data_IF_736929275009
#
_entry.id   IF_736929275009
#
_cell.length_a   1.000
_cell.length_b   1.000
_cell.length_c   1.000
_cell.angle_alpha   90.00
_cell.angle_beta   90.00
_cell.angle_gamma   90.00
#
_symmetry.space_group_name_H-M   'P 1'
#
loop_
_entity.id
_entity.type
_entity.pdbx_description
1 polymer ?
#
# COMPACT_ATOMS: atom_id res chain seq x y z
N UNK A 1 23.32 -10.62 6.00
CA UNK A 1 24.09 -10.10 4.30
C UNK A 1 22.80 -9.95 3.27
N UNK A 2 22.11 -10.43 2.81
CA UNK A 2 20.86 -10.06 2.02
C UNK A 2 20.00 -9.12 2.33
N UNK A 3 19.96 -8.89 3.42
CA UNK A 3 19.07 -7.79 4.22
C UNK A 3 18.82 -6.30 3.78
N UNK A 4 20.34 -6.03 3.80
CA UNK A 4 21.00 -4.52 3.83
C UNK A 4 21.00 -3.85 2.75
N UNK A 5 20.48 -4.87 1.33
CA UNK A 5 20.96 -4.85 0.16
C UNK A 5 19.20 -4.39 -0.33
N UNK A 6 18.19 -4.81 0.21
CA UNK A 6 16.89 -4.42 -0.17
C UNK A 6 16.41 -3.00 0.50
N UNK A 7 16.85 -2.56 1.56
CA UNK A 7 16.53 -1.80 2.72
C UNK A 7 17.62 -0.32 1.59
N UNK A 8 19.00 -0.75 1.43
CA UNK A 8 19.51 -0.22 0.45
C UNK A 8 18.91 0.45 -1.31
N UNK A 9 18.34 -0.76 -1.54
CA UNK A 9 17.42 -0.22 -2.59
C UNK A 9 16.60 0.29 -2.92
N UNK A 10 15.26 0.19 -1.62
CA UNK A 10 14.66 1.23 -1.37
C UNK A 10 14.79 2.90 -0.89
N UNK A 11 15.84 2.99 -0.13
CA UNK A 11 16.76 4.06 -0.14
C UNK A 11 17.37 4.66 -1.21
N UNK A 12 17.94 4.24 -2.24
CA UNK A 12 18.26 4.46 -3.17
C UNK A 12 17.42 5.10 -4.32
N UNK A 13 16.26 4.10 -4.64
CA UNK A 13 14.76 4.58 -5.32
C UNK A 13 14.41 5.89 -4.82
N UNK A 14 13.50 6.10 -3.11
CA UNK A 14 13.80 7.47 -3.00
C UNK A 14 14.29 8.52 -3.43
N UNK A 15 15.45 8.19 -3.26
CA UNK A 15 16.77 9.49 -4.05
C UNK A 15 16.59 9.61 -4.82
N UNK A 16 16.16 8.92 -6.13
CA UNK A 16 15.72 8.94 -7.40
C UNK A 16 14.58 9.66 -7.82
N UNK A 17 13.78 9.30 -7.00
CA UNK A 17 12.25 9.68 -6.88
C UNK A 17 12.37 11.42 -6.98
N UNK A 18 13.00 12.10 -6.03
CA UNK A 18 12.85 13.21 -5.75
C UNK A 18 13.66 14.00 -6.71
N UNK A 19 14.27 13.75 -8.04
CA UNK A 19 15.23 14.58 -8.81
C UNK A 19 14.84 14.03 -10.33
N UNK A 20 13.69 13.68 -10.95
CA UNK A 20 13.36 13.67 -12.42
C UNK A 20 12.45 14.11 -12.98
N UNK A 21 12.37 15.20 -13.37
CA UNK A 21 11.12 15.60 -13.94
C UNK A 21 11.55 15.56 -15.42
N UNK A 22 10.84 14.84 -16.51
CA UNK A 22 10.88 14.96 -17.42
C UNK A 22 12.28 13.97 -18.50
N UNK A 23 12.18 12.91 -18.87
CA UNK A 23 12.50 12.66 -20.23
C UNK A 23 12.18 11.34 -20.77
N UNK A 24 12.35 11.54 -22.24
CA UNK A 24 11.41 10.11 -22.81
C UNK A 24 11.62 8.56 -22.51
N UNK A 25 12.53 8.84 -21.61
CA UNK A 25 13.58 7.23 -20.80
C UNK A 25 12.10 7.48 -19.91
N UNK A 26 11.38 7.63 -19.36
CA UNK A 26 10.30 7.91 -18.32
C UNK A 26 9.44 6.92 -18.88
N UNK A 27 9.18 6.92 -19.87
CA UNK A 27 7.73 6.20 -20.23
C UNK A 27 8.20 4.75 -20.76
N UNK A 28 9.34 4.50 -21.23
CA UNK A 28 9.74 3.20 -21.83
C UNK A 28 10.16 2.54 -20.43
N UNK A 29 10.36 3.17 -19.07
CA UNK A 29 10.52 2.42 -18.17
C UNK A 29 9.85 2.44 -17.21
N UNK A 30 8.39 3.54 -17.36
CA UNK A 30 6.92 3.05 -16.89
C UNK A 30 6.44 1.78 -17.87
N UNK A 31 6.31 1.63 -18.78
CA UNK A 31 5.91 0.30 -19.47
C UNK A 31 6.54 -0.67 -19.11
N UNK A 32 7.99 -0.76 -18.95
CA UNK A 32 8.72 -1.95 -18.17
C UNK A 32 7.94 -1.85 -16.33
N UNK A 33 8.22 -0.95 -16.19
CA UNK A 33 7.70 -0.85 -14.45
C UNK A 33 5.63 -1.76 -14.65
N UNK A 34 5.52 -1.02 -15.22
CA UNK A 34 3.78 -1.55 -15.23
C UNK A 34 3.69 -3.03 -15.58
N UNK A 35 4.94 -3.70 -16.66
CA UNK A 35 4.78 -5.25 -16.91
C UNK A 35 4.95 -6.22 -15.99
N UNK A 36 6.35 -5.29 -15.22
CA UNK A 36 6.98 -6.12 -14.11
C UNK A 36 6.21 -5.92 -12.96
N UNK A 37 5.22 -5.08 -12.55
CA UNK A 37 4.15 -5.26 -11.41
C UNK A 37 2.99 -5.68 -12.18
N UNK A 38 2.94 -5.78 -13.59
CA UNK A 38 1.91 -7.27 -13.92
C UNK A 38 2.14 -8.53 -13.12
N UNK A 39 3.27 -8.79 -13.49
CA UNK A 39 4.04 -9.96 -13.65
C UNK A 39 3.77 -10.88 -12.19
N UNK A 40 4.17 -9.42 -10.95
CA UNK A 40 4.12 -9.61 -9.56
C UNK A 40 2.09 -9.83 -9.04
N UNK A 41 1.91 -9.61 -10.27
CA UNK A 41 0.28 -9.10 -9.65
C UNK A 41 -0.66 -10.57 -9.66
N UNK A 42 -0.07 -11.59 -10.20
CA UNK A 42 -0.66 -12.61 -10.45
C UNK A 42 -0.27 -13.77 -9.56
N UNK A 43 0.66 -13.83 -8.76
CA UNK A 43 0.73 -14.57 -7.80
C UNK A 43 1.19 -13.66 -6.49
N UNK A 44 0.11 -14.75 -5.36
CA UNK A 44 0.37 -14.29 -4.19
C UNK A 44 0.33 -15.81 -3.60
N UNK A 45 1.77 -16.03 -3.30
CA UNK A 45 1.67 -17.35 -3.04
C UNK A 45 1.22 -17.63 -1.12
N UNK A 46 0.66 -18.76 -0.60
CA UNK A 46 -0.16 -19.17 0.55
C UNK A 46 1.00 -18.00 1.37
N UNK A 47 -0.22 -17.72 2.57
CA UNK A 47 0.42 -17.37 3.42
C UNK A 47 1.71 -17.46 4.64
N UNK A 48 2.65 -16.57 4.05
CA UNK A 48 4.25 -17.09 4.43
C UNK A 48 4.46 -16.82 5.91
N UNK A 49 5.73 -17.98 5.85
CA UNK A 49 6.59 -18.42 7.05
C UNK A 49 6.34 -17.37 8.09
N UNK A 50 6.47 -17.23 9.69
CA UNK A 50 5.55 -16.51 10.63
C UNK A 50 6.52 -14.99 10.26
N UNK A 51 5.47 -14.22 10.80
CA UNK A 51 6.47 -12.84 10.52
C UNK A 51 6.96 -12.47 11.87
N UNK A 52 8.40 -11.85 10.94
CA UNK A 52 9.48 -11.76 11.54
C UNK A 52 8.60 -11.15 13.20
N UNK A 53 9.57 -11.34 14.08
CA UNK A 53 9.27 -10.30 15.45
C UNK A 53 10.08 -9.01 15.47
N UNK A 54 9.89 -7.97 15.40
CA UNK A 54 11.02 -7.06 15.67
C UNK A 54 10.76 -6.60 17.44
N UNK A 55 12.30 -5.90 17.69
CA UNK A 55 12.12 -4.85 18.92
C UNK A 55 11.09 -3.89 18.83
N UNK A 56 11.22 -3.40 20.30
CA UNK A 56 10.30 -2.33 20.33
C UNK A 56 10.80 -0.83 19.53
N UNK A 57 12.47 -0.71 19.24
CA UNK A 57 13.33 0.08 18.86
C UNK A 57 13.14 0.59 17.19
N UNK A 58 12.58 -0.53 16.78
CA UNK A 58 12.57 -1.17 15.21
C UNK A 58 11.09 -1.11 15.19
N UNK A 59 10.63 -1.19 15.94
CA UNK A 59 9.02 -0.69 16.00
C UNK A 59 8.61 0.50 15.11
N UNK A 60 9.01 1.52 16.25
CA UNK A 60 9.35 3.06 16.22
C UNK A 60 9.87 3.23 15.17
N UNK A 61 10.96 3.22 14.28
CA UNK A 61 11.76 2.94 12.78
C UNK A 61 10.60 3.17 11.92
N UNK A 62 10.26 1.56 11.78
CA UNK A 62 8.98 1.32 10.87
C UNK A 62 8.02 2.42 10.65
N UNK A 63 7.92 2.86 12.51
CA UNK A 63 6.35 3.64 12.53
C UNK A 63 6.89 4.61 11.95
N UNK A 64 7.61 5.35 11.97
CA UNK A 64 8.17 6.32 11.56
C UNK A 64 8.57 6.92 10.01
N UNK A 65 9.10 5.44 9.43
CA UNK A 65 9.23 5.40 7.84
C UNK A 65 7.97 5.55 7.19
N UNK A 66 6.73 4.62 7.71
CA UNK A 66 5.16 4.60 7.42
C UNK A 66 4.91 5.72 7.95
N UNK A 67 4.84 6.44 8.58
CA UNK A 67 4.42 8.25 8.71
C UNK A 67 5.11 9.02 7.85
N UNK A 68 5.94 8.70 7.14
CA UNK A 68 6.78 9.90 6.11
C UNK A 68 6.41 9.43 5.20
N UNK A 69 6.44 7.88 4.92
CA UNK A 69 5.59 7.84 3.19
C UNK A 69 3.97 7.83 3.41
N UNK A 70 3.21 7.82 4.40
CA UNK A 70 1.83 8.18 4.34
C UNK A 70 1.99 10.13 4.16
N UNK A 71 2.90 10.63 5.00
CA UNK A 71 2.57 12.40 4.83
C UNK A 71 2.81 12.68 3.41
N UNK A 72 3.69 12.00 2.15
CA UNK A 72 3.90 12.25 1.19
C UNK A 72 2.64 12.05 0.14
N UNK A 73 2.12 10.55 0.67
CA UNK A 73 0.84 10.09 0.06
C UNK A 73 -0.24 11.07 0.58
N UNK A 74 -0.28 11.83 1.46
CA UNK A 74 -1.07 12.82 2.02
C UNK A 74 -1.38 14.08 1.18
N UNK A 75 0.31 14.28 0.67
CA UNK A 75 0.38 15.73 -0.21
C UNK A 75 -0.15 15.37 -1.32
N UNK A 76 0.46 14.37 -2.38
CA UNK A 76 0.02 13.68 -3.72
C UNK A 76 -1.55 13.57 -3.89
N UNK A 77 -1.99 13.52 -3.06
CA UNK A 77 -3.70 13.42 -2.56
C UNK A 77 -4.60 14.84 -2.91
N UNK A 78 -3.66 15.86 -1.66
CA UNK A 78 -3.98 17.20 -2.24
C UNK A 78 -3.92 17.62 -3.61
N UNK A 79 -2.55 17.38 -4.26
CA UNK A 79 -2.31 17.72 -5.61
C UNK A 79 -3.27 16.82 -6.38
N UNK A 80 -4.34 16.15 -6.54
CA UNK A 80 -4.93 15.43 -7.27
C UNK A 80 -3.86 13.66 -8.06
N UNK A 81 -3.01 13.95 -7.20
CA UNK A 81 -1.98 13.14 -7.71
C UNK A 81 -1.97 11.47 -6.97
N UNK A 82 -3.46 11.04 -7.31
CA UNK A 82 -4.19 9.84 -7.15
C UNK A 82 -3.15 8.44 -7.39
N UNK A 83 -2.65 8.36 -8.33
CA UNK A 83 -1.45 7.35 -8.95
C UNK A 83 -0.44 7.47 -8.15
N UNK A 84 0.32 8.47 -7.12
CA UNK A 84 1.11 8.36 -6.27
C UNK A 84 1.08 8.20 -4.80
N UNK A 85 -0.63 8.70 -4.92
CA UNK A 85 -0.81 8.08 -3.27
C UNK A 85 -0.90 6.82 -3.25
N UNK A 86 -1.72 5.55 -4.08
CA UNK A 86 -1.63 5.02 -5.06
C UNK A 86 -0.30 3.88 -4.01
N UNK A 87 0.81 4.35 -5.07
CA UNK A 87 1.96 4.08 -4.57
C UNK A 87 2.43 4.20 -3.00
N UNK A 88 2.45 5.60 -2.55
CA UNK A 88 2.98 5.55 -1.04
C UNK A 88 1.86 4.67 -0.66
N UNK A 89 1.39 4.24 -0.71
CA UNK A 89 0.11 3.41 0.21
C UNK A 89 0.59 2.17 0.34
N UNK A 90 0.98 1.36 -1.12
CA UNK A 90 1.50 0.36 -0.84
C UNK A 90 2.69 0.30 -0.56
N UNK A 91 3.20 1.01 -0.69
CA UNK A 91 5.07 0.71 -0.04
C UNK A 91 4.44 0.83 1.39
N UNK A 92 3.97 1.40 2.06
CA UNK A 92 3.52 1.52 3.77
C UNK A 92 3.14 -0.06 4.16
N UNK A 93 2.10 -0.51 2.95
CA UNK A 93 1.76 -1.97 3.34
C UNK A 93 3.06 -3.08 3.02
N UNK A 94 3.96 -2.64 1.90
CA UNK A 94 4.85 -3.69 1.62
C UNK A 94 6.05 -3.18 2.82
N UNK A 95 6.01 -2.72 3.82
CA UNK A 95 6.96 -2.42 4.69
C UNK A 95 6.38 -3.09 5.64
N UNK A 96 5.16 -2.62 6.13
CA UNK A 96 4.41 -3.56 7.36
C UNK A 96 4.26 -4.64 6.98
N UNK A 97 4.17 -5.59 5.82
CA UNK A 97 3.62 -6.83 5.50
C UNK A 97 4.35 -7.92 6.31
N UNK A 98 5.69 -8.38 6.60
CA UNK A 98 6.60 -9.27 7.34
C UNK A 98 6.57 -9.29 8.44
N UNK A 99 6.04 -8.04 9.29
CA UNK A 99 6.75 -8.15 10.33
C UNK A 99 5.43 -7.82 11.69
N UNK A 100 6.31 -8.04 12.99
CA UNK A 100 5.19 -8.45 14.33
C UNK A 100 5.82 -7.28 15.47
N UNK A 101 5.35 -6.66 16.10
CA UNK A 101 6.61 -6.01 17.23
C UNK A 101 6.46 -7.06 18.10
N UNK A 102 7.17 -6.66 19.29
CA UNK A 102 7.07 -7.82 20.30
C UNK A 102 6.21 -7.37 21.80
N UNK A 103 6.31 -5.97 21.24
CA UNK A 103 5.50 -5.06 22.38
C UNK A 103 4.03 -4.80 21.42
N UNK A 104 3.00 -5.17 22.84
CA UNK A 104 1.56 -4.69 22.42
C UNK A 104 1.19 -3.81 21.86
N UNK A 105 1.47 -2.47 22.32
CA UNK A 105 1.13 -1.12 21.85
C UNK A 105 1.76 -1.00 20.52
N UNK A 106 3.10 -1.09 20.17
CA UNK A 106 3.72 -1.05 18.51
C UNK A 106 3.06 -2.64 17.92
N UNK A 107 2.47 -3.30 18.20
CA UNK A 107 1.57 -4.15 17.78
C UNK A 107 0.41 -3.86 16.81
N UNK A 108 -0.32 -2.65 17.96
CA UNK A 108 -1.85 -2.27 17.61
C UNK A 108 -1.34 -1.39 16.54
N UNK A 109 -0.28 -0.28 16.82
CA UNK A 109 0.15 0.39 16.05
C UNK A 109 0.69 0.07 14.12
N UNK A 110 1.06 -0.72 14.21
CA UNK A 110 1.81 -1.07 13.19
C UNK A 110 0.04 -1.78 12.35
N UNK A 111 -1.17 -2.39 13.25
CA UNK A 111 -2.05 -2.87 12.64
C UNK A 111 -2.90 -1.98 12.33
N UNK A 112 -2.90 -0.53 13.47
CA UNK A 112 -3.53 0.60 13.10
C UNK A 112 -2.98 1.63 11.25
N UNK A 113 -1.73 1.59 11.40
CA UNK A 113 -0.94 2.39 10.09
C UNK A 113 -1.58 1.24 9.05
N UNK A 114 -1.41 -0.15 9.03
CA UNK A 114 -1.87 -1.18 7.86
C UNK A 114 -3.43 -0.86 7.73
N UNK A 115 -4.20 -0.80 8.47
CA UNK A 115 -5.57 -0.42 7.98
C UNK A 115 -5.68 1.03 7.56
N UNK A 116 -5.63 2.05 7.96
CA UNK A 116 -5.35 3.02 7.23
C UNK A 116 -4.45 3.04 6.42
N UNK A 117 -3.48 3.12 5.62
CA UNK A 117 -3.49 2.67 4.66
C UNK A 117 -4.23 1.88 3.36
N UNK A 118 -4.58 0.55 3.98
CA UNK A 118 -5.77 -0.17 3.15
C UNK A 118 -6.97 1.00 2.66
N UNK A 119 -7.14 1.34 3.87
CA UNK A 119 -8.84 2.42 3.15
C UNK A 119 -8.33 3.66 2.45
N UNK A 120 -6.95 4.54 2.40
CA UNK A 120 -6.95 5.43 1.90
C UNK A 120 -6.04 4.78 0.20
N UNK A 121 -5.81 3.37 0.05
CA UNK A 121 -5.41 2.68 -0.80
C UNK A 121 -6.59 2.42 -1.51
N UNK A 122 -7.23 1.76 -1.13
CA UNK A 122 -9.69 2.01 -1.66
C UNK A 122 -9.81 2.93 -2.12
N UNK A 123 -9.49 4.03 -1.86
CA UNK A 123 -10.33 5.51 -2.46
C UNK A 123 -9.46 5.69 -3.21
N UNK A 124 -7.97 5.85 -3.07
CA UNK A 124 -7.20 5.94 -4.14
C UNK A 124 -6.95 4.94 -5.83
N UNK A 125 -7.08 4.02 -5.41
CA UNK A 125 -7.88 2.87 -6.38
C UNK A 125 -9.08 2.93 -6.74
N UNK A 126 -10.32 3.62 -6.49
CA UNK A 126 -11.28 4.29 -7.01
C UNK A 126 -11.23 5.62 -7.66
N UNK A 127 -10.47 6.36 -7.27
CA UNK A 127 -10.02 7.61 -8.00
C UNK A 127 -9.52 7.29 -9.08
N UNK A 128 -8.90 6.46 -9.68
CA UNK A 128 -7.84 5.72 -10.22
C UNK A 128 -8.26 4.42 -11.46
N UNK A 129 -9.82 4.39 -10.90
CA UNK A 129 -10.42 3.19 -11.87
C UNK A 129 -10.15 1.65 -11.59
N UNK A 130 -8.95 1.61 -10.68
CA UNK A 130 -8.88 0.22 -10.52
C UNK A 130 -9.10 -0.24 -9.30
N UNK A 131 -10.62 -0.94 -10.10
CA UNK A 131 -11.84 -1.33 -8.98
C UNK A 131 -11.89 -2.73 -8.12
N UNK A 132 -10.53 -3.17 -9.06
CA UNK A 132 -10.56 -4.72 -8.30
C UNK A 132 -9.69 -4.84 -7.45
N UNK A 133 -8.70 -3.79 -7.37
CA UNK A 133 -7.71 -3.40 -6.61
C UNK A 133 -8.90 -2.98 -5.30
N UNK A 134 -9.34 -1.69 -4.98
CA UNK A 134 -10.53 -0.68 -4.39
C UNK A 134 -11.01 -1.68 -3.54
N UNK A 135 -11.87 -2.77 -4.59
CA UNK A 135 -12.71 -4.09 -4.12
C UNK A 135 -11.86 -4.85 -2.67
N UNK A 136 -10.39 -5.47 -3.29
CA UNK A 136 -10.00 -6.57 -2.57
C UNK A 136 -9.41 -5.63 -1.24
N UNK A 137 -8.79 -4.64 -1.45
CA UNK A 137 -8.96 -3.97 0.02
C UNK A 137 -10.06 -3.74 1.10
N UNK A 138 -11.11 -3.06 0.19
CA UNK A 138 -12.05 -3.14 1.15
C UNK A 138 -12.30 -4.44 1.74
N UNK A 139 -12.43 -5.38 1.21
CA UNK A 139 -12.45 -6.85 1.46
C UNK A 139 -11.86 -6.83 2.69
N UNK A 140 -10.54 -6.91 2.63
CA UNK A 140 -9.75 -7.10 3.54
C UNK A 140 -10.04 -6.03 5.46
N UNK A 141 -10.69 -4.68 4.60
CA UNK A 141 -11.24 -4.62 5.69
C UNK A 141 -12.38 -4.67 6.79
N UNK A 142 -13.05 -5.60 5.88
CA UNK A 142 -14.24 -6.07 6.22
C UNK A 142 -14.38 -7.60 7.19
N UNK A 143 -12.98 -8.01 6.47
CA UNK A 143 -12.58 -9.35 7.09
C UNK A 143 -12.35 -8.95 8.66
N UNK A 144 -11.76 -7.91 9.13
CA UNK A 144 -11.58 -7.26 10.24
C UNK A 144 -12.33 -6.85 11.02
N UNK A 145 -13.19 -6.27 10.32
CA UNK A 145 -14.42 -5.02 11.01
C UNK A 145 -15.49 -5.48 9.78
N UNK A 146 -16.72 -6.66 9.73
CA UNK A 146 -17.13 -6.82 9.16
C UNK A 146 -18.43 -5.43 8.69
N UNK A 147 -18.58 -4.47 10.07
CA UNK A 147 -19.38 -3.42 9.74
C UNK A 147 -18.69 -2.55 9.71
N UNK A 148 -17.60 -2.00 9.36
CA UNK A 148 -16.63 -1.03 8.34
C UNK A 148 -17.62 -0.35 7.42
N UNK A 149 -18.19 0.69 7.70
CA UNK A 149 -19.33 1.87 6.56
C UNK A 149 -18.71 2.05 5.80
N UNK A 150 -17.52 2.62 5.75
CA UNK A 150 -16.66 2.99 5.06
C UNK A 150 -16.14 1.85 3.72
N UNK A 151 -16.02 1.01 4.57
CA UNK A 151 -15.26 -0.67 3.10
C UNK A 151 -16.99 -1.20 2.83
N UNK A 152 -17.70 -1.00 3.48
CA UNK A 152 -19.04 -1.37 2.73
C UNK A 152 -18.77 -0.04 1.64
N UNK A 153 -19.18 0.66 1.88
CA UNK A 153 -19.37 1.91 0.78
C UNK A 153 -18.52 1.86 -0.13
N UNK A 154 -16.84 1.04 -0.01
CA UNK A 154 -16.24 1.30 -1.20
C UNK A 154 -16.42 0.27 -1.83
N UNK A 155 -16.77 -0.97 -0.98
CA UNK A 155 -17.13 -2.64 -1.67
C UNK A 155 -18.46 -2.15 -2.90
N UNK A 156 -19.04 -1.35 -2.34
CA UNK A 156 -20.85 -1.45 -3.23
C UNK A 156 -20.31 -0.51 -4.35
N UNK A 157 -19.72 0.81 -4.22
CA UNK A 157 -19.17 1.51 -5.31
C UNK A 157 -18.06 0.49 -6.29
N UNK A 158 -17.34 -0.57 -5.85
CA UNK A 158 -16.45 -1.23 -6.78
C UNK A 158 -17.69 -2.35 -7.33
N UNK A 159 -18.42 -2.89 -6.99
CA UNK A 159 -19.55 -3.67 -7.59
C UNK A 159 -19.91 -2.62 -8.63
N UNK A 160 -20.98 -1.90 -8.53
CA UNK A 160 -21.17 -0.85 -9.31
C UNK A 160 -20.35 0.06 -10.31
N UNK A 161 -19.30 -0.16 -10.21
CA UNK A 161 -18.25 0.20 -11.18
C UNK A 161 -18.04 -1.18 -12.58
N UNK A 162 -18.12 -2.14 -11.65
CA UNK A 162 -17.89 -3.60 -12.15
C UNK A 162 -19.00 -3.90 -12.98
N UNK A 163 -19.96 -3.05 -12.76
CA UNK A 163 -21.48 -3.80 -13.79
C UNK A 163 -22.00 -5.00 -12.96
N UNK A 164 -21.47 -5.34 -11.64
CA UNK A 164 -22.27 -5.88 -10.38
C UNK A 164 -22.81 -5.51 -9.98
N UNK A 165 -24.35 -5.67 -10.10
CA UNK A 165 -25.42 -4.37 -9.56
C UNK A 165 -26.32 -5.41 -8.15
N UNK A 166 -26.09 -6.63 -8.33
CA UNK A 166 -26.65 -7.41 -7.22
C UNK A 166 -25.55 -7.72 -6.00
N UNK A 167 -24.60 -7.21 -5.84
CA UNK A 167 -23.43 -6.98 -5.09
C UNK A 167 -23.56 -5.33 -4.16
N UNK A 168 -24.12 -4.61 -5.39
CA UNK A 168 -23.61 -3.09 -4.82
C UNK A 168 -24.45 -2.56 -3.82
#
# INVERSE_FOLDING_TARGET
EKADDRLTHLQLYLRNLGDKVRDETYMQRKEEWEDMVREQVDYLPQEAKEKRVISETECAEMLSLANEMRQAGVNHWSEHNYSMTVTSNIQILQLLKEVRCSVVNGAEELAEYRRRARKNLSIACLKTHQWNKAKQNADKLLSENPNDLDALIRRSECFFNLGRFKYA
#
